data_IF_352642823260
#
_entry.id   IF_352642823260
#
_cell.length_a   1.000
_cell.length_b   1.000
_cell.length_c   1.000
_cell.angle_alpha   90.00
_cell.angle_beta   90.00
_cell.angle_gamma   90.00
#
_symmetry.space_group_name_H-M   'P 1'
#
loop_
_entity.id
_entity.type
_entity.pdbx_description
1 polymer ?
#
# COMPACT_ATOMS: atom_id res chain seq x y z
N UNK A 1 -13.49 24.02 -13.49
CA UNK A 1 -13.36 23.07 -12.55
C UNK A 1 -11.99 23.04 -12.30
N UNK A 2 -10.89 22.99 -11.21
CA UNK A 2 -9.82 22.79 -10.86
C UNK A 2 -9.62 20.53 -11.01
N UNK A 3 -9.11 20.24 -11.94
CA UNK A 3 -8.71 18.86 -11.90
C UNK A 3 -8.42 18.45 -10.53
N UNK A 4 -8.83 17.24 -9.70
CA UNK A 4 -8.08 16.84 -8.56
C UNK A 4 -7.21 15.86 -9.52
N UNK A 5 -5.87 16.13 -8.47
CA UNK A 5 -4.63 15.64 -8.78
C UNK A 5 -4.89 14.17 -8.45
N UNK A 6 -4.43 12.82 -8.68
CA UNK A 6 -4.39 11.70 -8.54
C UNK A 6 -3.72 11.44 -7.17
N UNK A 7 -3.03 12.14 -6.69
CA UNK A 7 -2.48 12.68 -5.37
C UNK A 7 -3.20 12.76 -4.20
N UNK A 8 -4.02 14.04 -4.55
CA UNK A 8 -5.23 14.56 -3.56
C UNK A 8 -6.45 13.71 -3.31
N UNK A 9 -6.86 12.78 -4.06
CA UNK A 9 -8.00 11.31 -4.71
C UNK A 9 -7.46 10.53 -3.58
N UNK A 10 -5.24 10.28 -3.93
CA UNK A 10 -5.22 8.98 -3.07
C UNK A 10 -5.49 9.28 -1.35
N UNK A 11 -4.77 10.24 -0.93
CA UNK A 11 -5.14 11.29 0.39
C UNK A 11 -6.62 11.11 1.10
N UNK A 12 -7.41 11.80 0.34
CA UNK A 12 -8.98 11.94 0.86
C UNK A 12 -9.47 10.15 0.88
N UNK A 13 -9.37 9.31 -0.47
CA UNK A 13 -9.74 8.01 -0.13
C UNK A 13 -8.53 6.99 1.28
N UNK A 14 -7.35 7.74 1.36
CA UNK A 14 -6.50 6.85 2.71
C UNK A 14 -7.33 7.38 3.72
N UNK A 15 -7.54 8.71 3.97
CA UNK A 15 -8.43 9.28 4.96
C UNK A 15 -9.54 8.90 5.78
N UNK A 16 -10.59 8.24 4.54
CA UNK A 16 -11.86 7.50 4.50
C UNK A 16 -11.64 6.18 5.22
N UNK A 17 -10.42 5.55 5.09
CA UNK A 17 -10.48 4.39 5.77
C UNK A 17 -9.59 4.41 7.04
N UNK A 18 -9.18 5.39 7.89
CA UNK A 18 -8.76 5.91 8.69
C UNK A 18 -6.85 5.68 8.85
N UNK A 19 -6.68 5.52 7.69
CA UNK A 19 -4.93 5.66 7.55
C UNK A 19 -4.68 6.45 7.78
N UNK A 20 -3.19 6.61 8.67
CA UNK A 20 -2.58 7.88 9.12
C UNK A 20 -1.04 7.87 8.60
N UNK A 21 -0.69 8.70 8.10
CA UNK A 21 0.23 9.29 6.79
C UNK A 21 0.32 10.49 5.87
N UNK A 22 1.38 11.10 5.73
CA UNK A 22 1.23 12.21 4.30
C UNK A 22 1.46 12.06 2.96
N UNK A 23 1.44 12.83 2.33
CA UNK A 23 1.88 13.31 0.92
C UNK A 23 0.89 11.90 -0.07
N UNK A 24 2.42 11.02 -0.26
CA UNK A 24 2.00 9.73 -0.90
C UNK A 24 1.93 8.57 -0.07
N UNK A 25 2.70 8.55 1.21
CA UNK A 25 2.68 7.50 2.32
C UNK A 25 1.93 6.96 3.46
N UNK A 26 1.16 6.51 3.34
CA UNK A 26 0.39 6.14 4.29
C UNK A 26 -0.27 4.79 5.26
N UNK A 27 -0.28 4.42 6.53
CA UNK A 27 -0.13 3.10 7.11
C UNK A 27 -1.40 3.16 8.34
N UNK A 28 -1.53 1.70 8.67
CA UNK A 28 -1.85 1.46 9.86
C UNK A 28 -1.66 0.72 10.19
N UNK A 29 -2.16 0.08 11.73
CA UNK A 29 -1.55 -0.82 12.29
C UNK A 29 -2.24 -1.95 12.16
N UNK A 30 -2.03 -3.19 12.16
CA UNK A 30 -2.96 -4.72 11.85
C UNK A 30 -2.22 -5.69 13.11
N UNK A 31 -3.03 -6.02 14.14
CA UNK A 31 -2.63 -6.93 14.78
C UNK A 31 -0.87 -6.56 15.33
N UNK A 32 -0.19 -7.46 14.74
CA UNK A 32 1.69 -7.27 14.87
C UNK A 32 2.17 -7.09 13.48
N UNK A 33 1.35 -6.40 13.00
CA UNK A 33 2.09 -5.72 11.38
C UNK A 33 1.53 -4.27 10.93
N UNK A 34 2.59 -3.06 10.84
CA UNK A 34 1.64 -2.24 10.07
C UNK A 34 1.34 -2.49 8.71
N UNK A 35 0.78 -2.23 8.12
CA UNK A 35 0.25 -2.12 6.57
C UNK A 35 0.93 -0.73 6.32
N UNK A 36 1.66 -0.59 4.93
CA UNK A 36 2.35 0.74 4.45
C UNK A 36 1.59 0.37 2.89
N UNK A 37 1.06 2.00 2.91
CA UNK A 37 0.51 1.51 1.31
C UNK A 37 1.12 3.13 0.53
N UNK A 38 1.04 3.23 -0.63
CA UNK A 38 1.98 4.56 -1.01
C UNK A 38 1.54 4.44 -2.74
N UNK A 39 1.44 5.74 -2.93
CA UNK A 39 1.26 6.10 -3.95
C UNK A 39 2.25 6.48 -4.73
N UNK A 40 3.13 6.05 -6.13
CA UNK A 40 3.93 6.01 -6.96
C UNK A 40 3.55 6.72 -8.35
N UNK A 41 4.01 7.42 -9.20
CA UNK A 41 3.52 7.82 -10.54
C UNK A 41 4.49 7.40 -11.22
N UNK A 42 4.40 6.90 -12.50
CA UNK A 42 5.05 6.27 -13.15
C UNK A 42 5.90 7.15 -14.23
N UNK A 43 6.90 6.65 -14.24
CA UNK A 43 7.97 7.53 -15.20
C UNK A 43 7.40 7.82 -16.48
N UNK A 44 7.62 8.89 -16.79
CA UNK A 44 6.79 9.31 -18.47
C UNK A 44 5.47 8.73 -18.95
N UNK A 45 4.27 8.81 -17.95
CA UNK A 45 3.53 8.22 -18.37
C UNK A 45 2.09 9.70 -17.20
N UNK A 46 0.94 9.33 -17.62
CA UNK A 46 -0.01 9.41 -16.88
C UNK A 46 -0.21 8.57 -16.00
N UNK A 47 0.36 7.37 -15.42
CA UNK A 47 -0.20 6.53 -15.18
C UNK A 47 0.35 6.21 -13.42
N UNK A 48 0.02 5.51 -12.17
CA UNK A 48 0.75 4.99 -11.54
C UNK A 48 0.58 3.87 -10.78
N UNK A 49 1.64 3.71 -9.84
CA UNK A 49 1.36 2.21 -8.78
C UNK A 49 0.69 2.61 -7.23
N UNK A 50 0.06 1.86 -7.25
CA UNK A 50 -0.36 1.66 -6.08
C UNK A 50 0.57 0.65 -4.63
N UNK A 51 1.41 0.65 -4.58
CA UNK A 51 2.15 0.10 -3.97
C UNK A 51 1.68 -0.70 -1.94
N UNK A 52 2.00 -1.70 -1.69
CA UNK A 52 1.52 -2.13 -0.35
C UNK A 52 2.93 -2.63 0.60
N UNK A 53 3.03 -2.46 1.83
CA UNK A 53 4.05 -2.89 2.38
C UNK A 53 3.78 -3.59 3.77
N UNK A 54 4.08 -4.79 3.86
CA UNK A 54 4.24 -5.13 5.57
C UNK A 54 5.31 -5.14 6.36
N UNK A 55 5.34 -4.59 7.35
CA UNK A 55 6.20 -4.32 8.58
C UNK A 55 6.10 -4.98 10.10
N UNK A 56 6.39 -6.00 9.93
CA UNK A 56 6.12 -7.05 11.08
C UNK A 56 6.57 -6.52 12.67
N UNK A 57 6.05 -5.87 13.23
CA UNK A 57 6.18 -5.67 14.44
C UNK A 57 7.77 -5.87 15.45
N UNK A 58 7.54 -7.61 15.76
CA UNK A 58 8.66 -8.02 16.19
C UNK A 58 10.19 -8.36 15.70
N UNK A 59 10.08 -7.94 13.95
CA UNK A 59 11.05 -7.70 13.11
C UNK A 59 11.92 -6.49 13.18
N UNK A 60 11.60 -5.39 13.84
CA UNK A 60 11.75 -4.12 13.57
C UNK A 60 12.92 -4.12 14.88
N UNK A 61 14.19 -3.57 14.32
CA UNK A 61 15.05 -3.13 15.46
C UNK A 61 14.75 -2.17 16.39
N UNK A 62 15.32 -1.89 17.10
CA UNK A 62 15.31 -0.48 18.30
C UNK A 62 14.48 0.90 17.66
N UNK A 63 16.43 0.56 16.18
CA UNK A 63 16.39 1.93 15.64
C UNK A 63 14.83 1.76 14.61
N UNK A 64 14.79 0.35 14.24
CA UNK A 64 13.37 1.01 13.12
C UNK A 64 11.80 1.14 13.88
N UNK A 65 12.06 0.86 15.39
CA UNK A 65 10.75 1.40 15.93
C UNK A 65 10.32 3.11 16.21
N UNK A 66 12.40 3.56 16.14
CA UNK A 66 11.75 4.90 15.91
C UNK A 66 11.15 5.62 14.79
N UNK A 67 12.10 4.69 13.99
CA UNK A 67 11.52 4.74 12.05
C UNK A 67 9.58 4.03 11.93
N UNK A 68 9.04 3.39 13.06
CA UNK A 68 8.01 2.46 13.23
C UNK A 68 6.76 3.94 12.41
N UNK A 69 5.87 3.18 11.79
CA UNK A 69 4.94 3.96 10.98
C UNK A 69 4.18 4.98 11.22
N UNK A 70 4.45 4.78 12.95
CA UNK A 70 3.68 6.08 13.98
C UNK A 70 4.83 6.84 14.55
N UNK A 71 5.97 6.44 14.75
CA UNK A 71 6.73 7.17 15.04
C UNK A 71 8.02 8.23 13.84
N UNK A 72 7.23 7.43 12.57
CA UNK A 72 8.46 8.01 11.33
C UNK A 72 6.86 9.32 10.73
N UNK A 73 5.32 9.00 11.13
CA UNK A 73 4.68 10.04 11.01
C UNK A 73 5.28 11.20 11.91
N UNK A 74 5.16 10.73 13.00
CA UNK A 74 5.24 12.34 14.00
C UNK A 74 6.52 12.85 13.48
N UNK A 75 7.96 11.59 13.31
CA UNK A 75 9.23 12.37 12.90
C UNK A 75 9.60 12.89 11.34
N UNK A 76 8.53 12.69 10.58
CA UNK A 76 8.94 12.92 9.47
C UNK A 76 9.49 11.84 8.32
N UNK A 77 9.85 10.86 8.73
CA UNK A 77 10.72 9.92 8.24
C UNK A 77 9.78 9.15 6.26
N UNK A 78 10.42 9.04 5.63
CA UNK A 78 10.38 9.16 3.99
C UNK A 78 10.70 7.41 4.03
N UNK A 79 11.62 6.99 5.13
CA UNK A 79 11.44 5.29 4.50
C UNK A 79 11.20 4.46 6.01
N UNK A 80 9.99 3.85 5.59
CA UNK A 80 9.49 2.69 6.60
C UNK A 80 10.58 1.31 6.30
N UNK A 81 10.60 0.75 7.15
CA UNK A 81 11.24 -1.10 7.37
C UNK A 81 10.08 -2.07 6.69
N UNK A 82 9.99 -1.74 5.33
CA UNK A 82 8.82 -2.83 5.17
C UNK A 82 9.48 -4.07 4.59
N UNK A 83 9.07 -5.13 5.61
CA UNK A 83 9.70 -6.47 5.26
C UNK A 83 9.27 -7.44 3.68
N UNK A 84 8.00 -6.71 3.70
CA UNK A 84 7.12 -7.32 2.58
C UNK A 84 6.40 -6.30 1.42
N UNK A 85 7.43 -6.54 0.45
CA UNK A 85 6.61 -5.53 -0.69
C UNK A 85 5.98 -6.20 -1.80
N UNK A 86 4.54 -5.44 -2.04
CA UNK A 86 4.10 -5.90 -2.89
C UNK A 86 3.13 -4.77 -4.04
N UNK A 87 2.47 -5.35 -4.58
CA UNK A 87 1.29 -4.08 -5.84
C UNK A 87 0.05 -4.69 -5.23
N UNK A 88 -0.96 -3.44 -5.73
CA UNK A 88 -2.32 -3.57 -5.37
C UNK A 88 -2.86 -4.33 -6.19
N UNK A 89 -2.17 -4.80 -7.56
CA UNK A 89 -2.80 -5.47 -8.49
C UNK A 89 -2.73 -7.39 -8.45
N UNK A 90 -1.35 -7.22 -7.62
CA UNK A 90 -0.53 -8.61 -6.77
C UNK A 90 -1.44 -9.08 -5.65
N UNK A 91 -2.37 -8.44 -5.02
CA UNK A 91 -2.87 -8.72 -3.72
C UNK A 91 -3.74 -9.77 -4.43
N UNK A 92 -4.06 -11.00 -3.49
CA UNK A 92 -4.63 -12.20 -4.20
C UNK A 92 -6.09 -11.80 -3.89
N UNK A 93 -7.19 -12.08 -5.64
CA UNK A 93 -7.97 -11.99 -5.48
C UNK A 93 -8.29 -10.18 -5.76
N UNK A 94 -7.30 -9.53 -5.54
CA UNK A 94 -8.10 -8.10 -5.63
C UNK A 94 -8.40 -8.38 -7.28
N UNK A 95 -9.62 -7.33 -7.31
CA UNK A 95 -10.40 -7.54 -8.85
C UNK A 95 -9.24 -5.74 -9.48
N UNK A 96 -7.94 -5.12 -8.96
CA UNK A 96 -7.35 -4.01 -9.73
C UNK A 96 -6.56 -4.67 -10.28
N UNK A 97 -6.15 -4.59 -12.12
CA UNK A 97 -5.25 -4.57 -12.35
C UNK A 97 -4.51 -3.14 -13.05
N UNK A 98 -3.36 -3.16 -13.37
CA UNK A 98 -1.98 -2.16 -14.16
C UNK A 98 -3.13 -1.89 -14.97
N UNK A 99 -3.47 -2.46 -15.94
CA UNK A 99 -4.63 -2.29 -17.33
C UNK A 99 -5.77 -1.36 -16.92
N UNK A 100 -6.48 -1.13 -16.12
CA UNK A 100 -7.74 -0.89 -15.35
C UNK A 100 -7.23 0.58 -14.52
N UNK A 101 -5.73 0.84 -13.94
CA UNK A 101 -5.04 1.94 -13.64
C UNK A 101 -4.26 2.59 -14.92
N UNK A 102 -4.16 2.48 -15.89
CA UNK A 102 -3.46 2.95 -16.63
C UNK A 102 -4.62 3.72 -18.04
N UNK A 103 -5.64 2.91 -18.33
CA UNK A 103 -7.05 3.20 -18.59
C UNK A 103 -7.53 4.58 -18.10
N UNK A 104 -7.92 4.31 -16.73
CA UNK A 104 -8.35 5.44 -16.15
C UNK A 104 -7.22 6.54 -15.83
N UNK A 105 -6.55 6.40 -15.51
CA UNK A 105 -5.46 7.37 -15.74
C UNK A 105 -4.87 8.37 -17.32
N UNK A 106 -5.34 7.51 -18.49
CA UNK A 106 -5.06 8.57 -19.77
C UNK A 106 -6.10 8.64 -20.18
N UNK A 107 -7.64 8.48 -19.37
CA UNK A 107 -9.02 8.69 -20.04
C UNK A 107 -8.83 10.28 -18.78
N UNK A 108 -8.45 10.91 -17.72
CA UNK A 108 -8.13 11.59 -16.88
C UNK A 108 -9.66 11.48 -15.84
N UNK A 109 -9.98 10.03 -16.03
CA UNK A 109 -11.44 10.32 -15.07
C UNK A 109 -10.90 9.69 -13.79
N UNK A 110 -11.77 10.85 -13.11
CA UNK A 110 -11.55 11.24 -11.74
C UNK A 110 -12.08 10.58 -10.95
N UNK A 111 -13.33 9.56 -11.52
CA UNK A 111 -13.97 8.87 -10.97
C UNK A 111 -13.63 7.85 -10.74
N UNK A 112 -13.14 7.26 -11.49
CA UNK A 112 -12.59 6.09 -12.05
C UNK A 112 -11.10 5.63 -11.24
N UNK A 113 -10.51 6.22 -11.35
CA UNK A 113 -9.35 7.25 -10.28
C UNK A 113 -9.52 6.98 -9.10
N UNK A 114 -10.64 7.16 -8.30
CA UNK A 114 -11.11 7.32 -7.12
C UNK A 114 -11.82 5.87 -6.48
N UNK A 115 -12.39 5.34 -7.84
CA UNK A 115 -13.24 3.94 -7.32
C UNK A 115 -11.82 3.03 -7.47
N UNK A 116 -11.12 3.10 -8.30
CA UNK A 116 -9.61 2.07 -8.32
C UNK A 116 -9.34 2.22 -7.15
N UNK A 117 -8.24 3.70 -6.52
CA UNK A 117 -7.87 3.77 -5.32
C UNK A 117 -8.60 3.13 -4.18
N UNK A 118 -10.07 3.67 -4.03
CA UNK A 118 -10.67 2.88 -2.98
C UNK A 118 -10.36 1.23 -2.93
N UNK A 119 -11.06 0.67 -4.28
CA UNK A 119 -10.98 -0.73 -4.18
C UNK A 119 -9.48 -1.15 -3.74
N UNK A 120 -8.43 -0.81 -4.31
CA UNK A 120 -6.94 -1.21 -3.96
C UNK A 120 -6.83 -0.98 -2.67
N UNK A 121 -6.87 -0.27 -1.88
CA UNK A 121 -6.86 0.10 -0.57
C UNK A 121 -7.85 -0.46 0.71
N UNK A 122 -9.04 -0.86 0.39
CA UNK A 122 -9.98 -1.98 0.62
C UNK A 122 -9.16 -3.38 0.46
N UNK A 123 -8.63 -3.56 -0.68
CA UNK A 123 -8.52 -5.15 -0.72
C UNK A 123 -7.19 -5.24 -0.21
N UNK A 124 -6.06 -4.55 -0.06
CA UNK A 124 -4.86 -4.35 0.98
C UNK A 124 -5.03 -4.49 1.99
N UNK A 125 -5.77 -3.58 2.67
CA UNK A 125 -6.38 -3.53 4.23
C UNK A 125 -7.15 -5.14 4.43
N UNK A 126 -7.93 -5.79 3.65
CA UNK A 126 -8.51 -6.89 3.86
C UNK A 126 -7.19 -8.12 4.13
N UNK A 127 -6.32 -8.02 3.00
CA UNK A 127 -5.53 -8.88 2.96
C UNK A 127 -4.29 -8.35 4.32
N UNK A 128 -3.90 -7.28 4.29
CA UNK A 128 -3.26 -7.42 5.61
C UNK A 128 -4.27 -8.08 7.13
N UNK A 129 -5.41 -7.85 7.00
CA UNK A 129 -6.03 -8.38 8.45
C UNK A 129 -6.24 -10.01 8.40
N UNK A 130 -6.32 -10.27 7.31
CA UNK A 130 -6.79 -11.49 7.25
C UNK A 130 -5.50 -12.57 6.76
N UNK A 131 -4.47 -12.27 5.87
CA UNK A 131 -3.41 -13.21 5.78
C UNK A 131 -2.23 -12.36 5.78
N UNK A 132 -2.33 -11.30 6.62
CA UNK A 132 -0.78 -10.36 6.87
C UNK A 132 -0.54 -10.95 7.73
N UNK A 133 -0.19 -12.24 8.66
CA UNK A 133 0.85 -12.51 9.47
C UNK A 133 1.97 -13.18 8.59
N UNK A 134 3.13 -13.39 9.43
CA UNK A 134 4.34 -14.00 8.74
C UNK A 134 3.86 -15.50 7.78
N UNK A 135 3.58 -16.72 8.93
CA UNK A 135 3.26 -17.91 7.90
C UNK A 135 2.41 -17.74 6.73
N UNK A 136 1.61 -16.99 6.67
CA UNK A 136 0.07 -17.06 5.95
C UNK A 136 0.85 -16.27 4.44
N UNK A 137 1.88 -15.17 4.61
CA UNK A 137 2.68 -14.52 3.61
C UNK A 137 3.33 -15.32 2.79
N UNK A 138 4.12 -16.67 3.69
CA UNK A 138 4.96 -17.38 3.37
C UNK A 138 4.38 -18.48 2.59
N UNK A 139 3.02 -18.90 3.03
CA UNK A 139 2.45 -20.21 2.40
C UNK A 139 1.81 -19.40 1.13
N UNK A 140 1.06 -18.25 0.90
CA UNK A 140 1.12 -17.91 -0.38
C UNK A 140 1.99 -17.56 -1.28
N UNK A 141 3.22 -16.88 -0.72
CA UNK A 141 4.38 -17.00 -1.41
C UNK A 141 5.14 -18.18 -2.10
N UNK A 142 5.02 -19.22 -1.44
CA UNK A 142 5.57 -20.55 -1.14
C UNK A 142 4.12 -21.66 -2.66
N UNK A 143 3.09 -20.79 -2.56
CA UNK A 143 1.89 -21.66 -3.58
C UNK A 143 2.02 -20.58 -5.28
N UNK A 144 2.92 -19.58 -5.00
CA UNK A 144 2.69 -18.62 -6.05
C UNK A 144 1.70 -18.18 -5.96
N UNK A 145 0.85 -17.48 -5.09
CA UNK A 145 -0.67 -17.00 -5.22
C UNK A 145 -0.22 -15.69 -4.95
N UNK A 146 0.98 -15.22 -4.43
CA UNK A 146 1.15 -13.91 -3.90
C UNK A 146 2.62 -13.28 -4.86
N UNK A 147 2.56 -12.33 -5.57
CA UNK A 147 3.67 -11.89 -6.14
C UNK A 147 4.37 -10.97 -5.36
N UNK A 148 4.88 -10.88 -4.23
CA UNK A 148 5.66 -9.96 -3.30
C UNK A 148 6.96 -10.24 -3.01
N UNK A 149 7.88 -9.07 -3.12
CA UNK A 149 9.26 -9.26 -2.64
C UNK A 149 9.07 -9.82 -1.59
N UNK A 150 9.68 -10.52 -0.66
CA UNK A 150 9.60 -10.33 0.74
C UNK A 150 11.17 -10.78 1.34
N UNK A 151 11.97 -10.39 2.07
CA UNK A 151 12.70 -10.36 2.97
C UNK A 151 13.09 -11.60 3.27
N UNK A 152 14.28 -11.62 3.89
CA UNK A 152 14.73 -13.21 4.34
C UNK A 152 13.68 -13.88 5.63
N UNK A 153 13.82 -12.76 6.31
CA UNK A 153 13.68 -12.86 8.02
C UNK A 153 12.12 -12.55 7.93
N UNK A 154 11.56 -12.36 7.16
CA UNK A 154 9.58 -13.10 7.14
C UNK A 154 9.45 -14.21 7.15
#
# INVERSE_FOLDING_TARGET
MKKDSTKKIFQRVAAKFGLRGRDKTFFMRHGDAYLIVNLQKASGTCSFYINGGLSYIDLLSSSDLVCSPFSAYNNQSTQLPIHVDFRAENVPNSPITQAGIDAAASSHDAMAIENIIFIALESMILFARNHGDRKEVRRLKQAKLFPAIIKKEV
#
